data_IF_015351948312
#
_entry.id   IF_015351948312
#
_cell.length_a   1.000
_cell.length_b   1.000
_cell.length_c   1.000
_cell.angle_alpha   90.00
_cell.angle_beta   90.00
_cell.angle_gamma   90.00
#
_symmetry.space_group_name_H-M   'P 1'
#
loop_
_entity.id
_entity.type
_entity.pdbx_description
1 polymer ?
#
# COMPACT_ATOMS: atom_id res chain seq x y z
N UNK A 1 -26.92 -12.06 -2.87
CA UNK A 1 -25.50 -11.47 -2.01
C UNK A 1 -24.71 -12.59 -3.04
N UNK A 2 -23.71 -11.79 -4.12
CA UNK A 2 -22.47 -12.84 -4.64
C UNK A 2 -21.84 -13.84 -3.99
N UNK A 3 -21.56 -14.91 -4.70
CA UNK A 3 -20.80 -15.65 -3.47
C UNK A 3 -19.24 -15.21 -3.54
N UNK A 4 -18.73 -15.39 -2.14
CA UNK A 4 -17.55 -15.28 -1.81
C UNK A 4 -16.13 -15.48 -2.78
N UNK A 5 -15.70 -14.53 -3.21
CA UNK A 5 -14.56 -14.83 -4.41
C UNK A 5 -15.28 -15.04 -5.79
N UNK A 6 -16.39 -14.38 -5.96
CA UNK A 6 -17.13 -14.43 -7.11
C UNK A 6 -16.67 -13.12 -7.96
N UNK A 7 -16.35 -12.23 -7.23
CA UNK A 7 -15.83 -10.64 -8.10
C UNK A 7 -14.41 -10.27 -7.24
N UNK A 8 -13.85 -9.45 -7.44
CA UNK A 8 -12.95 -8.51 -7.20
C UNK A 8 -13.61 -7.88 -6.61
N UNK A 9 -13.64 -7.00 -5.18
CA UNK A 9 -14.49 -5.72 -4.59
C UNK A 9 -12.99 -5.69 -3.71
N UNK A 10 -12.74 -4.33 -3.86
CA UNK A 10 -11.56 -3.86 -2.88
C UNK A 10 -12.58 -3.57 -1.55
N UNK A 11 -11.73 -4.27 -0.06
CA UNK A 11 -12.14 -3.18 0.90
C UNK A 11 -10.77 -3.04 1.95
N UNK A 12 -10.81 -2.21 2.34
CA UNK A 12 -10.45 -1.51 3.45
C UNK A 12 -11.21 -1.90 4.32
N UNK A 13 -12.18 -2.02 5.06
CA UNK A 13 -12.53 -2.74 5.90
C UNK A 13 -12.11 -4.55 6.23
N UNK A 14 -11.97 -5.03 4.78
CA UNK A 14 -11.59 -6.41 5.80
C UNK A 14 -9.92 -6.32 5.59
N UNK A 15 -9.02 -5.52 4.79
CA UNK A 15 -7.73 -5.44 5.82
C UNK A 15 -7.75 -4.59 7.63
N UNK A 16 -8.48 -4.42 7.51
CA UNK A 16 -8.87 -3.46 9.12
C UNK A 16 -8.82 -4.81 9.55
N UNK A 17 -9.91 -6.01 9.40
CA UNK A 17 -9.78 -7.07 9.94
C UNK A 17 -8.86 -8.39 9.89
N UNK A 18 -8.17 -7.63 8.75
CA UNK A 18 -7.18 -8.81 9.04
C UNK A 18 -6.33 -7.94 9.57
N UNK A 19 -5.79 -6.73 10.12
CA UNK A 19 -5.20 -6.33 11.35
C UNK A 19 -6.03 -7.14 12.77
N UNK A 20 -6.77 -7.19 12.54
CA UNK A 20 -7.55 -8.09 13.93
C UNK A 20 -7.37 -9.26 14.24
N UNK A 21 -7.16 -10.32 12.84
CA UNK A 21 -6.78 -11.28 12.88
C UNK A 21 -4.70 -11.26 13.46
N UNK A 22 -4.09 -10.69 12.82
CA UNK A 22 -2.82 -10.68 12.93
C UNK A 22 -2.92 -10.14 15.07
N UNK A 23 -3.46 -9.45 15.15
CA UNK A 23 -3.17 -9.23 16.37
C UNK A 23 -3.88 -10.65 17.40
N UNK A 24 -4.56 -11.15 17.12
CA UNK A 24 -5.26 -11.96 17.70
C UNK A 24 -4.49 -13.12 18.00
N UNK A 25 -3.22 -13.79 16.51
CA UNK A 25 -2.67 -14.95 16.34
C UNK A 25 -1.32 -14.68 16.91
N UNK A 26 -0.74 -13.27 16.74
CA UNK A 26 0.16 -12.77 17.31
C UNK A 26 0.33 -12.74 18.82
N UNK A 27 -0.56 -12.53 19.28
CA UNK A 27 -0.55 -12.25 20.83
C UNK A 27 -0.62 -10.58 21.16
N UNK A 28 -0.25 -9.97 19.94
CA UNK A 28 0.62 -8.65 20.50
C UNK A 28 -0.26 -7.58 19.45
N UNK A 29 -0.45 -6.18 19.67
CA UNK A 29 -0.81 -5.00 19.02
C UNK A 29 -0.50 -5.01 17.53
N UNK A 30 -1.28 -5.28 16.84
CA UNK A 30 -0.95 -4.61 15.11
C UNK A 30 -0.02 -4.41 15.06
N UNK A 31 0.21 -2.80 15.56
CA UNK A 31 1.22 -2.01 14.94
C UNK A 31 2.45 -2.18 15.25
N UNK A 32 2.78 -2.72 16.36
CA UNK A 32 4.07 -3.25 17.34
C UNK A 32 4.06 -4.64 16.25
N UNK A 33 3.50 -5.48 16.02
CA UNK A 33 3.64 -6.53 15.46
C UNK A 33 4.40 -6.32 14.12
N UNK A 34 3.34 -5.43 12.82
CA UNK A 34 4.17 -4.99 11.68
C UNK A 34 5.46 -3.90 12.15
N UNK A 35 5.59 -3.23 12.41
CA UNK A 35 6.91 -2.41 13.10
C UNK A 35 8.36 -3.13 13.31
N UNK A 36 7.59 -4.20 14.25
CA UNK A 36 8.98 -4.96 14.70
C UNK A 36 9.52 -5.89 13.71
N UNK A 37 8.03 -6.67 12.81
CA UNK A 37 8.58 -7.44 11.99
C UNK A 37 8.99 -7.16 10.46
N UNK A 38 8.58 -6.12 10.49
CA UNK A 38 8.98 -5.58 8.59
C UNK A 38 10.03 -4.40 8.77
N UNK A 39 9.10 -3.22 9.03
CA UNK A 39 10.27 -2.16 9.15
C UNK A 39 11.85 -2.04 9.54
N UNK A 40 11.43 -3.34 10.98
CA UNK A 40 12.88 -2.98 11.80
C UNK A 40 13.68 -4.05 11.41
N UNK A 41 13.22 -5.04 10.64
CA UNK A 41 13.93 -6.35 10.05
C UNK A 41 14.78 -5.49 8.85
N UNK A 42 14.27 -4.43 8.09
CA UNK A 42 14.80 -3.96 6.80
C UNK A 42 15.16 -2.54 7.08
N UNK A 43 15.54 -2.60 8.04
CA UNK A 43 16.11 -1.06 8.69
C UNK A 43 15.58 0.34 8.17
N UNK A 44 13.90 0.22 8.29
CA UNK A 44 13.21 1.23 7.61
C UNK A 44 12.58 2.39 8.61
N UNK A 45 13.68 2.61 8.86
CA UNK A 45 14.19 3.54 10.00
C UNK A 45 13.03 5.17 10.52
N UNK A 46 12.55 5.39 9.14
CA UNK A 46 11.52 6.63 8.74
C UNK A 46 9.90 6.12 8.63
N UNK A 47 9.99 5.40 8.61
CA UNK A 47 8.78 4.08 8.75
C UNK A 47 7.69 4.11 9.97
N UNK A 48 6.24 4.63 10.44
CA UNK A 48 5.90 4.49 11.85
C UNK A 48 4.13 4.62 11.24
N UNK A 49 3.35 4.31 12.25
CA UNK A 49 1.75 4.61 12.23
C UNK A 49 1.47 6.19 12.78
N UNK A 50 2.49 6.59 13.74
CA UNK A 50 1.54 7.47 14.75
C UNK A 50 3.07 9.13 14.55
N UNK A 51 3.02 9.41 13.71
CA UNK A 51 4.21 10.37 13.62
C UNK A 51 3.56 11.37 14.64
N UNK A 52 4.97 11.64 15.85
CA UNK A 52 5.11 12.62 16.45
C UNK A 52 5.49 14.00 16.85
N UNK A 53 5.54 15.28 17.20
CA UNK A 53 5.98 16.56 16.78
C UNK A 53 7.09 16.36 16.58
N UNK A 54 8.29 15.38 17.27
CA UNK A 54 9.74 15.27 16.45
C UNK A 54 9.51 15.00 15.04
N UNK A 55 8.74 15.23 14.48
CA UNK A 55 8.42 14.32 12.95
C UNK A 55 7.92 15.52 12.13
N UNK A 56 7.98 16.79 12.59
CA UNK A 56 7.07 17.46 12.25
C UNK A 56 7.10 18.28 11.10
N UNK A 57 9.02 18.84 11.26
CA UNK A 57 9.52 19.28 10.13
C UNK A 57 9.32 18.11 8.96
N UNK A 58 9.45 17.12 9.16
CA UNK A 58 9.76 16.03 8.45
C UNK A 58 9.01 15.28 7.40
N UNK A 59 7.68 15.49 7.90
CA UNK A 59 6.51 14.92 7.38
C UNK A 59 5.78 16.28 6.25
N UNK A 60 5.57 15.79 4.67
CA UNK A 60 5.11 16.21 4.19
C UNK A 60 3.25 16.38 4.10
N UNK A 61 3.17 17.80 3.63
CA UNK A 61 1.69 17.83 3.94
C UNK A 61 0.67 17.67 2.37
N UNK A 62 0.02 17.44 3.30
CA UNK A 62 -0.98 16.49 2.43
C UNK A 62 -1.59 18.23 1.38
N UNK A 63 -2.18 18.12 0.10
CA UNK A 63 -2.67 18.98 -0.91
C UNK A 63 -3.62 18.39 -1.60
N UNK A 64 -4.42 19.37 -1.61
CA UNK A 64 -6.16 18.96 -2.28
C UNK A 64 -6.45 20.55 -3.33
N UNK A 65 -6.78 20.11 -4.62
CA UNK A 65 -7.24 21.05 -5.64
C UNK A 65 -9.15 20.98 -5.32
N UNK A 66 -9.64 22.19 -4.74
CA UNK A 66 -10.91 22.02 -4.84
C UNK A 66 -11.77 22.35 -5.94
N UNK A 67 -12.80 21.70 -5.64
CA UNK A 67 -13.78 21.93 -7.25
C UNK A 67 -13.87 23.28 -7.80
N UNK A 68 -13.27 23.38 -9.08
CA UNK A 68 -13.61 24.47 -9.78
C UNK A 68 -12.24 25.48 -9.17
N UNK A 69 -11.45 25.43 -8.24
CA UNK A 69 -10.62 26.03 -8.19
C UNK A 69 -9.17 25.35 -9.24
N UNK A 70 -8.01 26.34 -9.01
CA UNK A 70 -6.91 26.40 -9.48
C UNK A 70 -5.71 26.87 -8.71
N UNK A 71 -5.92 26.18 -7.13
CA UNK A 71 -5.18 26.27 -5.95
C UNK A 71 -4.74 24.92 -5.07
N UNK A 72 -3.43 25.08 -4.56
CA UNK A 72 -3.72 24.23 -3.84
C UNK A 72 -3.94 24.61 -2.85
N UNK A 73 -4.87 23.48 -1.69
CA UNK A 73 -5.07 24.08 -0.20
C UNK A 73 -4.66 23.16 0.66
N UNK A 74 -3.74 23.37 1.99
CA UNK A 74 -3.58 22.38 2.85
C UNK A 74 -4.11 21.73 3.62
N UNK A 75 -4.24 20.15 3.46
CA UNK A 75 -5.15 19.22 4.05
C UNK A 75 -4.51 18.73 5.56
N UNK A 76 -5.55 18.86 6.43
CA UNK A 76 -4.57 18.38 8.05
C UNK A 76 -3.96 16.67 7.94
N UNK A 77 -3.61 15.88 8.31
CA UNK A 77 -2.91 15.19 8.46
C UNK A 77 -4.20 14.08 9.01
N UNK A 78 -4.58 13.38 8.45
CA UNK A 78 -5.28 12.45 8.94
C UNK A 78 -4.97 11.20 9.90
N UNK A 79 -5.58 11.10 11.03
CA UNK A 79 -5.43 9.95 11.57
C UNK A 79 -6.65 9.07 11.79
N UNK A 80 -7.09 8.23 11.42
CA UNK A 80 -7.75 7.31 11.02
C UNK A 80 -7.93 6.13 11.43
N UNK A 81 -7.31 5.77 13.18
CA UNK A 81 -7.22 4.70 13.65
C UNK A 81 -7.79 3.42 13.14
N UNK A 82 -8.75 3.28 13.08
CA UNK A 82 -9.76 2.53 12.53
C UNK A 82 -9.24 1.88 11.29
N UNK A 83 -8.74 2.61 10.44
CA UNK A 83 -8.29 2.52 9.39
C UNK A 83 -6.18 2.08 9.25
N UNK A 84 -5.65 1.85 10.17
CA UNK A 84 -4.63 1.60 10.64
C UNK A 84 -4.41 0.60 9.93
N UNK A 85 -4.66 -1.32 10.12
CA UNK A 85 -4.13 -1.89 8.97
C UNK A 85 -4.25 -1.46 7.55
N UNK A 86 -5.14 -0.69 6.67
CA UNK A 86 -5.40 -0.50 5.54
C UNK A 86 -4.52 0.46 4.72
N UNK A 87 -4.10 1.57 5.31
CA UNK A 87 -3.56 2.55 4.78
C UNK A 87 -2.97 3.74 6.03
N UNK A 88 -2.67 3.30 7.16
CA UNK A 88 -1.92 4.58 7.97
C UNK A 88 -0.66 4.29 8.15
N UNK A 89 -0.24 3.64 7.48
CA UNK A 89 1.74 3.80 7.38
C UNK A 89 2.48 4.80 6.48
N UNK A 90 3.02 6.07 7.45
CA UNK A 90 3.61 6.61 6.99
C UNK A 90 5.21 6.19 6.85
N UNK A 91 5.76 6.47 5.54
CA UNK A 91 7.21 6.22 5.20
C UNK A 91 7.99 7.09 4.45
N UNK A 92 9.27 6.92 4.11
CA UNK A 92 9.94 7.36 2.85
C UNK A 92 9.95 6.56 1.41
N UNK A 93 9.95 7.39 0.30
CA UNK A 93 10.10 6.18 -0.58
C UNK A 93 11.57 5.56 -0.42
N UNK A 94 12.18 5.71 -0.05
CA UNK A 94 13.94 4.96 0.36
C UNK A 94 13.48 3.77 1.17
N UNK A 95 12.63 4.11 2.25
CA UNK A 95 12.27 3.03 2.95
C UNK A 95 11.44 1.89 2.22
N UNK A 96 10.33 2.34 1.40
CA UNK A 96 9.43 1.41 0.88
C UNK A 96 10.10 0.81 -0.58
N UNK A 97 11.33 1.36 -0.61
CA UNK A 97 12.00 0.53 -1.94
C UNK A 97 12.34 -0.90 -1.39
N UNK A 98 12.95 -0.65 -0.21
CA UNK A 98 13.31 -2.30 0.72
C UNK A 98 12.20 -3.02 0.71
N UNK A 99 11.25 -2.76 0.71
CA UNK A 99 9.75 -3.46 0.75
C UNK A 99 9.48 -4.13 -0.51
N UNK A 100 9.88 -3.08 -2.02
CA UNK A 100 10.19 -3.39 -3.00
C UNK A 100 11.19 -4.74 -3.55
N UNK A 101 12.59 -4.25 -2.59
CA UNK A 101 13.85 -4.93 -3.09
C UNK A 101 13.33 -6.30 -2.63
N UNK A 102 12.72 -6.77 -1.32
CA UNK A 102 12.59 -8.07 -0.81
C UNK A 102 11.35 -9.07 -1.78
N UNK A 103 10.80 -8.30 -2.27
CA UNK A 103 9.72 -8.73 -3.53
C UNK A 103 10.87 -9.51 -4.48
N UNK A 104 11.94 -9.36 -5.28
CA UNK A 104 12.65 -9.97 -6.17
C UNK A 104 13.84 -10.09 -5.94
N UNK A 105 14.44 -10.38 -4.94
CA UNK A 105 15.67 -10.78 -3.94
C UNK A 105 15.34 -11.66 -3.05
N UNK A 106 16.62 -12.89 -3.19
CA UNK A 106 16.50 -13.77 -2.04
C UNK A 106 16.31 -12.97 -0.50
N UNK A 107 15.80 -13.65 0.40
CA UNK A 107 15.98 -13.25 1.87
C UNK A 107 14.65 -14.09 2.76
N UNK A 108 14.87 -13.91 4.10
CA UNK A 108 13.94 -14.83 5.12
C UNK A 108 12.81 -14.06 5.46
N UNK A 109 12.50 -12.64 5.03
CA UNK A 109 11.51 -11.61 5.47
C UNK A 109 10.25 -12.17 4.61
N UNK A 110 10.17 -12.29 3.09
CA UNK A 110 9.35 -12.99 2.26
C UNK A 110 9.91 -14.31 1.41
N UNK A 111 10.08 -15.57 1.86
CA UNK A 111 10.61 -16.60 0.75
C UNK A 111 10.17 -16.73 -0.41
N UNK A 112 10.32 -17.53 -1.28
CA UNK A 112 10.07 -17.49 -2.08
C UNK A 112 8.16 -18.06 -2.56
N UNK A 113 8.31 -19.20 -2.22
CA UNK A 113 6.76 -19.83 -1.95
C UNK A 113 5.67 -18.13 -1.52
N UNK A 114 6.55 -17.70 -0.48
CA UNK A 114 5.47 -16.03 0.01
C UNK A 114 4.79 -15.30 -1.45
N UNK A 115 6.05 -15.11 -1.78
CA UNK A 115 6.24 -14.02 -2.91
C UNK A 115 5.55 -14.43 -3.97
N UNK A 116 5.63 -15.60 -4.18
CA UNK A 116 4.82 -16.64 -5.56
C UNK A 116 3.40 -16.40 -5.09
N UNK A 117 2.80 -16.85 -3.72
CA UNK A 117 1.45 -16.74 -3.46
C UNK A 117 0.83 -15.05 -3.41
N UNK A 118 1.59 -14.12 -2.92
CA UNK A 118 1.61 -12.74 -3.07
C UNK A 118 1.49 -12.50 -4.41
N UNK A 119 1.85 -12.82 -5.25
CA UNK A 119 1.65 -12.20 -6.75
C UNK A 119 1.11 -13.38 -7.42
N UNK A 120 0.43 -14.16 -6.83
CA UNK A 120 -0.67 -15.17 -7.90
C UNK A 120 -1.62 -14.78 -7.98
N UNK A 121 -2.38 -14.35 -9.36
CA UNK A 121 -3.50 -14.30 -9.46
C UNK A 121 -5.03 -14.94 -8.48
N UNK A 122 -5.52 -14.19 -7.94
CA UNK A 122 -6.75 -14.82 -7.07
C UNK A 122 -8.08 -14.46 -7.62
N UNK A 123 -8.53 -13.13 -8.08
CA UNK A 123 -9.18 -12.49 -8.70
C UNK A 123 -8.81 -11.62 -9.94
N UNK A 124 -9.59 -11.94 -10.75
CA UNK A 124 -9.93 -11.02 -12.26
C UNK A 124 -10.52 -9.83 -12.16
N UNK A 125 -9.94 -8.79 -12.59
CA UNK A 125 -11.34 -7.58 -12.47
C UNK A 125 -11.97 -7.88 -13.59
N UNK A 126 -13.29 -8.10 -13.22
CA UNK A 126 -14.63 -8.17 -14.09
C UNK A 126 -15.07 -7.27 -15.22
N UNK A 127 -14.29 -5.94 -14.84
CA UNK A 127 -14.79 -5.11 -15.73
C UNK A 127 -13.64 -5.11 -17.04
N UNK A 128 -12.89 -5.91 -17.09
CA UNK A 128 -11.80 -5.62 -18.09
C UNK A 128 -11.98 -7.32 -18.84
N UNK A 129 -11.98 -6.97 -20.14
CA UNK A 129 -12.19 -7.98 -21.35
C UNK A 129 -10.61 -8.85 -21.16
N UNK A 130 -10.95 -10.60 -20.39
CA UNK A 130 -9.79 -11.53 -20.51
C UNK A 130 -9.04 -11.06 -19.69
N UNK A 131 -7.66 -12.14 -20.02
CA UNK A 131 -6.67 -11.45 -18.56
C UNK A 131 -6.02 -10.01 -18.98
N UNK A 132 -5.90 -8.89 -18.24
CA UNK A 132 -5.71 -8.05 -18.51
C UNK A 132 -5.44 -7.08 -17.02
N UNK A 133 -5.84 -7.89 -15.73
CA UNK A 133 -5.80 -7.31 -14.34
C UNK A 133 -6.47 -7.89 -13.54
N UNK A 134 -6.00 -7.94 -12.14
CA UNK A 134 -5.85 -9.03 -11.21
C UNK A 134 -5.59 -8.51 -10.11
N UNK A 135 -6.15 -9.24 -9.06
CA UNK A 135 -5.65 -9.37 -7.40
C UNK A 135 -5.12 -9.89 -6.90
N UNK A 136 -3.92 -10.25 -6.46
CA UNK A 136 -2.93 -11.03 -5.66
C UNK A 136 -3.14 -10.50 -3.89
N UNK A 137 -2.46 -11.01 -2.92
CA UNK A 137 -2.59 -10.95 -1.50
C UNK A 137 -1.85 -9.07 -1.69
N UNK A 138 -2.45 -8.43 -1.57
CA UNK A 138 -1.89 -7.20 -1.27
C UNK A 138 -1.27 -6.58 -2.43
N UNK A 139 -1.50 -7.09 -3.57
CA UNK A 139 -0.90 -6.59 -4.91
C UNK A 139 -1.97 -6.60 -6.02
N UNK A 140 -1.96 -5.55 -6.65
CA UNK A 140 -2.73 -5.00 -7.96
C UNK A 140 -1.74 -5.90 -9.32
N UNK A 141 -2.29 -6.98 -9.74
CA UNK A 141 -1.54 -7.50 -11.01
C UNK A 141 -2.14 -6.88 -12.19
N UNK A 142 -1.34 -6.25 -13.34
CA UNK A 142 -1.56 -5.81 -14.71
C UNK A 142 -0.90 -6.24 -15.12
N UNK A 143 -1.17 -6.82 -16.69
CA UNK A 143 -1.02 -7.90 -17.55
C UNK A 143 -0.48 -6.73 -18.99
N UNK A 144 1.26 -6.23 -18.77
CA UNK A 144 1.48 -5.24 -19.98
C UNK A 144 2.67 -6.26 -21.12
N UNK A 145 1.84 -6.84 -22.18
CA UNK A 145 2.35 -7.77 -23.13
C UNK A 145 2.64 -9.14 -22.18
N UNK A 146 3.06 -9.36 -22.84
CA UNK A 146 3.70 -10.73 -22.31
C UNK A 146 4.26 -10.86 -20.53
N UNK A 147 4.35 -9.32 -20.50
CA UNK A 147 4.76 -9.00 -18.76
C UNK A 147 3.33 -9.08 -18.01
N UNK A 148 3.66 -9.14 -16.68
CA UNK A 148 3.23 -8.62 -15.56
C UNK A 148 3.67 -7.85 -14.18
N UNK A 149 2.97 -6.93 -14.21
CA UNK A 149 3.21 -5.70 -13.37
C UNK A 149 2.62 -5.86 -12.06
N UNK A 150 3.58 -6.15 -11.03
CA UNK A 150 2.87 -5.91 -9.82
C UNK A 150 2.59 -4.41 -9.40
N UNK A 151 2.09 -4.34 -8.47
CA UNK A 151 1.85 -2.99 -7.55
C UNK A 151 0.79 -2.64 -6.66
N UNK A 152 1.06 -1.87 -5.97
CA UNK A 152 -0.74 -1.20 -4.97
C UNK A 152 -0.12 0.07 -5.57
N UNK A 153 -1.39 1.09 -5.08
CA UNK A 153 -1.73 2.35 -5.15
C UNK A 153 -2.80 3.01 -3.87
N UNK A 154 -2.32 3.97 -3.08
CA UNK A 154 -3.43 4.12 -2.37
C UNK A 154 -4.10 5.33 -2.47
N UNK A 155 -5.15 5.68 -1.60
CA UNK A 155 -5.09 7.44 -1.49
C UNK A 155 -6.00 7.97 0.09
N UNK A 156 -5.39 8.83 0.39
CA UNK A 156 -6.38 9.78 1.16
C UNK A 156 -6.07 11.31 0.87
N UNK A 157 -7.02 11.83 1.28
CA UNK A 157 -7.19 13.69 0.74
C UNK A 157 -5.67 13.92 1.20
N UNK A 158 -5.37 14.32 0.27
CA UNK A 158 -4.11 15.20 0.34
C UNK A 158 -3.00 14.31 -0.32
N UNK A 159 -2.72 13.00 -0.32
CA UNK A 159 -1.73 12.25 -0.62
C UNK A 159 -2.42 10.79 -1.33
N UNK A 160 -1.98 10.57 -2.59
CA UNK A 160 -2.08 8.52 -2.88
C UNK A 160 -1.11 8.23 -3.64
N UNK A 161 -0.56 6.90 -3.09
CA UNK A 161 0.78 6.77 -3.97
C UNK A 161 0.49 5.17 -5.00
N UNK A 162 1.62 5.12 -5.73
CA UNK A 162 2.25 3.77 -6.83
C UNK A 162 3.27 3.62 -6.48
N UNK A 163 3.21 1.71 -6.23
CA UNK A 163 5.03 1.10 -6.18
C UNK A 163 4.69 0.09 -7.62
N UNK A 164 5.19 0.11 -8.71
CA UNK A 164 5.36 -0.62 -9.58
C UNK A 164 6.66 -0.48 -10.66
N UNK A 165 7.63 -0.97 -11.31
CA UNK A 165 8.70 -0.84 -12.18
C UNK A 165 8.14 -1.13 -13.39
N UNK A 166 7.94 -0.82 -14.22
CA UNK A 166 7.82 -0.42 -15.61
C UNK A 166 7.57 0.93 -16.69
N UNK A 167 8.71 1.28 -17.68
CA UNK A 167 8.57 2.35 -18.42
C UNK A 167 7.48 2.59 -19.40
N UNK A 168 7.81 3.39 -20.24
CA UNK A 168 6.24 4.48 -20.55
C UNK A 168 4.75 4.76 -21.02
N UNK A 169 3.76 4.62 -20.35
CA UNK A 169 2.77 4.83 -21.23
C UNK A 169 1.45 5.21 -20.72
N UNK A 170 1.00 5.94 -21.09
CA UNK A 170 0.17 7.10 -20.56
C UNK A 170 -1.84 6.43 -20.07
N UNK A 171 -1.23 6.31 -18.67
CA UNK A 171 -2.53 6.23 -18.04
C UNK A 171 -2.67 6.90 -16.76
N UNK A 172 -3.86 7.80 -16.90
CA UNK A 172 -3.89 8.90 -15.35
C UNK A 172 -4.95 8.37 -14.71
N UNK A 173 -4.08 7.92 -13.20
CA UNK A 173 -4.07 7.79 -12.10
C UNK A 173 -3.82 8.60 -10.76
N UNK A 174 -3.96 9.24 -9.82
CA UNK A 174 -3.50 10.25 -9.13
C UNK A 174 -2.57 9.69 -7.62
N UNK A 175 -1.44 10.45 -7.87
CA UNK A 175 -0.74 9.61 -6.62
C UNK A 175 -0.67 10.06 -5.07
N UNK A 176 0.29 9.77 -4.55
CA UNK A 176 1.15 10.03 -2.93
C UNK A 176 0.87 9.73 -1.81
N UNK A 177 1.97 8.65 -1.18
CA UNK A 177 1.78 8.05 0.33
C UNK A 177 2.22 9.18 0.84
N UNK A 178 1.86 9.87 2.21
CA UNK A 178 2.44 10.41 3.09
C UNK A 178 4.18 10.48 3.16
N UNK A 179 4.62 10.99 2.16
CA UNK A 179 6.08 11.10 2.47
C UNK A 179 6.83 11.60 3.17
N UNK A 180 7.58 11.44 3.74
CA UNK A 180 8.57 11.87 4.45
C UNK A 180 9.62 12.71 4.27
N UNK A 181 9.16 14.18 4.13
CA UNK A 181 10.38 14.86 3.09
C UNK A 181 11.54 14.90 3.68
N UNK A 182 12.35 15.10 2.81
CA UNK A 182 14.42 15.24 3.06
C UNK A 182 14.25 16.37 4.11
#
# INVERSE_FOLDING_TARGET
>A
MSPPTAHLKYSNTAYSMLGLVIQAVSGMPYEAFVLQRIPRSLNMEDTMFHPGPEHAGRLADGHIVPPYERRFERTPQQDLRAYTPCGMLVSTPTDVLEIARIQWTENDLAPEATRREMHRVHLMDPDLPGWQSGYGLGWRLTRAGDRVIAGHSDSIPGSGTRDGQGAPGVLHHDPAHVCLGQ
#
